data_IF_609880224997
#
_entry.id   IF_609880224997
#
_cell.length_a   1.000
_cell.length_b   1.000
_cell.length_c   1.000
_cell.angle_alpha   90.00
_cell.angle_beta   90.00
_cell.angle_gamma   90.00
#
_symmetry.space_group_name_H-M   'P 1'
#
loop_
_entity.id
_entity.type
_entity.pdbx_description
1 polymer ?
#
# COMPACT_ATOMS: atom_id res chain seq x y z
N UNK A 1 -16.15 24.70 -1.36
CA UNK A 1 -15.17 24.03 -1.56
C UNK A 1 -14.04 23.90 -0.52
N UNK A 2 -13.95 22.32 0.16
CA UNK A 2 -12.59 22.03 0.91
C UNK A 2 -11.98 22.20 0.21
N UNK A 3 -10.46 22.70 0.91
CA UNK A 3 -9.26 22.78 0.09
C UNK A 3 -8.49 21.68 1.23
N UNK A 4 -7.80 20.32 0.29
CA UNK A 4 -7.55 18.96 0.92
C UNK A 4 -6.10 19.64 1.49
N UNK A 5 -5.39 20.42 0.76
CA UNK A 5 -3.71 20.62 0.72
C UNK A 5 -3.80 21.58 0.27
N UNK A 6 -3.23 22.91 1.16
CA UNK A 6 -2.61 24.12 1.02
C UNK A 6 -1.10 24.18 0.49
N UNK A 7 -0.44 24.45 -0.11
CA UNK A 7 1.07 25.24 -0.87
C UNK A 7 2.25 24.08 -0.23
N UNK A 8 1.84 22.50 -0.34
CA UNK A 8 2.60 21.61 -0.16
C UNK A 8 4.14 21.44 -1.10
N UNK A 9 5.25 21.93 -1.20
CA UNK A 9 5.97 21.48 -1.81
C UNK A 9 6.91 20.45 -1.05
N UNK A 10 6.77 19.46 -1.58
CA UNK A 10 8.43 18.22 -1.70
C UNK A 10 8.91 17.76 -2.51
N UNK A 11 10.32 16.79 -2.03
CA UNK A 11 11.14 16.16 -2.51
C UNK A 11 11.28 14.94 -2.30
N UNK A 12 10.57 13.68 -2.57
CA UNK A 12 10.69 12.59 -1.57
C UNK A 12 12.04 11.63 -2.46
N UNK A 13 13.20 11.39 -1.32
CA UNK A 13 14.05 10.46 -1.74
C UNK A 13 13.44 8.99 -2.25
N UNK A 14 14.19 8.30 -3.19
CA UNK A 14 13.54 7.15 -4.20
C UNK A 14 13.89 6.04 -3.12
N UNK A 15 13.48 4.55 -2.42
CA UNK A 15 13.97 3.11 -2.54
C UNK A 15 14.07 3.52 -1.10
N UNK A 16 12.99 4.92 -0.26
CA UNK A 16 13.05 5.01 0.96
C UNK A 16 11.85 4.38 1.63
N UNK A 17 11.56 3.81 3.14
CA UNK A 17 10.74 3.62 3.45
C UNK A 17 10.02 5.26 4.11
N UNK A 18 9.11 6.17 3.90
CA UNK A 18 8.87 7.10 4.28
C UNK A 18 7.47 7.18 4.85
N UNK A 19 7.19 8.21 6.18
CA UNK A 19 6.44 7.80 6.91
C UNK A 19 5.59 9.76 7.04
N UNK A 20 4.52 9.74 6.33
CA UNK A 20 3.47 11.11 6.61
C UNK A 20 2.88 10.74 7.93
N UNK A 21 2.92 11.72 9.09
CA UNK A 21 2.79 11.85 10.06
C UNK A 21 1.88 13.07 10.39
N UNK A 22 0.91 13.30 10.72
CA UNK A 22 -0.29 13.77 11.66
C UNK A 22 -1.40 13.17 12.11
N UNK A 23 -1.99 15.09 12.78
CA UNK A 23 -3.50 14.44 13.18
C UNK A 23 -3.89 13.51 11.72
N UNK A 24 -5.38 13.38 12.46
CA UNK A 24 -6.63 13.43 11.09
C UNK A 24 -7.14 14.44 10.80
N UNK A 25 -7.27 14.47 9.49
CA UNK A 25 -8.23 15.43 8.78
C UNK A 25 -7.15 16.61 7.91
N UNK A 26 -5.61 16.21 8.73
CA UNK A 26 -4.65 17.68 7.74
C UNK A 26 -4.35 17.10 6.36
N UNK A 27 -4.70 16.28 5.97
CA UNK A 27 -4.90 15.95 4.12
C UNK A 27 -3.85 14.71 3.85
N UNK A 28 -2.82 13.99 4.59
CA UNK A 28 -2.66 12.81 4.26
C UNK A 28 -3.11 11.82 3.42
N UNK A 29 -4.04 11.50 3.77
CA UNK A 29 -5.23 10.49 2.69
C UNK A 29 -5.18 11.42 1.47
N UNK A 30 -5.65 12.64 1.33
CA UNK A 30 -5.83 13.35 0.09
C UNK A 30 -4.18 13.77 -0.94
N UNK A 31 -2.95 13.31 -0.07
CA UNK A 31 -2.09 13.54 -0.65
C UNK A 31 -1.63 12.14 -1.59
N UNK A 32 -2.05 10.93 -0.12
CA UNK A 32 -1.51 9.53 -1.10
C UNK A 32 -2.49 9.52 -2.24
N UNK A 33 -4.05 9.83 -2.09
CA UNK A 33 -4.53 9.72 -3.58
C UNK A 33 -4.11 10.66 -4.99
N UNK A 34 -3.44 11.77 -4.72
CA UNK A 34 -3.15 12.62 -5.64
C UNK A 34 -1.24 11.49 -6.28
N UNK A 35 -0.78 11.31 -5.22
CA UNK A 35 0.76 10.29 -5.58
C UNK A 35 -0.19 9.12 -6.23
N UNK A 36 -1.08 8.26 -5.86
CA UNK A 36 -1.65 7.14 -6.75
C UNK A 36 -2.41 7.21 -7.97
N UNK A 37 -2.71 8.66 -8.37
CA UNK A 37 -3.35 9.29 -9.23
C UNK A 37 -5.05 8.40 -9.25
N UNK A 38 -5.31 8.17 -7.60
CA UNK A 38 -6.59 7.90 -7.52
C UNK A 38 -7.49 9.28 -7.66
N UNK A 39 -6.83 10.57 -7.41
CA UNK A 39 -7.27 11.74 -7.74
C UNK A 39 -6.66 12.70 -8.98
N UNK A 40 -7.06 13.30 -9.83
CA UNK A 40 -6.91 14.00 -10.31
C UNK A 40 -6.20 15.37 -9.38
N UNK A 41 -5.03 15.50 -9.80
CA UNK A 41 -4.44 17.04 -9.40
C UNK A 41 -5.23 18.51 -9.57
N UNK A 42 -5.74 19.16 -9.20
CA UNK A 42 -6.32 20.59 -9.52
C UNK A 42 -5.26 21.80 -10.06
N UNK A 43 -4.77 21.83 -9.29
CA UNK A 43 -3.14 22.97 -9.36
C UNK A 43 -1.98 22.03 -8.83
N UNK A 44 -0.76 23.04 -9.43
CA UNK A 44 0.30 22.45 -8.71
C UNK A 44 0.71 21.32 -9.84
N UNK A 45 2.35 21.08 -9.16
CA UNK A 45 2.68 20.17 -10.09
C UNK A 45 2.99 18.72 -9.42
N UNK A 46 2.98 17.29 -9.52
CA UNK A 46 3.29 15.99 -9.12
C UNK A 46 4.09 15.38 -9.98
N UNK A 47 5.28 15.21 -10.18
CA UNK A 47 6.22 13.94 -10.42
C UNK A 47 6.89 13.18 -9.60
N UNK A 48 6.48 11.41 -10.24
CA UNK A 48 6.26 10.61 -9.88
C UNK A 48 6.99 9.75 -11.05
N UNK A 49 7.73 8.78 -10.44
CA UNK A 49 9.02 7.97 -11.15
C UNK A 49 9.54 8.12 -12.75
N UNK A 50 9.40 9.41 -12.36
CA UNK A 50 10.35 10.22 -13.72
C UNK A 50 9.66 10.58 -14.99
N UNK A 51 8.35 11.05 -14.45
CA UNK A 51 7.68 12.02 -15.05
C UNK A 51 6.18 13.00 -14.58
N UNK A 52 5.38 13.32 -14.96
CA UNK A 52 4.19 14.31 -14.77
C UNK A 52 3.46 13.67 -14.50
N UNK A 53 2.62 13.61 -13.67
CA UNK A 53 1.48 13.14 -13.30
C UNK A 53 0.14 13.72 -13.69
N UNK A 54 0.04 14.86 -14.30
CA UNK A 54 -0.53 15.23 -15.41
C UNK A 54 -0.62 14.99 -16.68
N UNK A 55 0.20 14.23 -17.27
CA UNK A 55 0.18 13.40 -18.52
C UNK A 55 -0.79 12.49 -18.00
N UNK A 56 -1.69 12.25 -19.04
CA UNK A 56 -2.23 10.51 -19.02
C UNK A 56 -1.33 9.74 -19.95
N UNK A 57 -0.75 10.01 -20.75
CA UNK A 57 0.38 8.67 -21.31
C UNK A 57 1.08 8.38 -19.71
N UNK A 58 1.96 9.79 -19.15
CA UNK A 58 2.95 8.90 -17.93
C UNK A 58 2.10 8.28 -17.18
N UNK A 59 1.00 8.55 -16.46
CA UNK A 59 0.09 8.34 -15.59
C UNK A 59 -0.45 6.88 -16.05
N UNK A 60 -1.20 6.10 -17.76
CA UNK A 60 -1.49 4.83 -17.99
C UNK A 60 -0.07 3.97 -18.05
N UNK A 61 0.57 4.55 -17.92
CA UNK A 61 2.36 3.94 -17.95
C UNK A 61 2.76 3.36 -16.24
N UNK A 62 2.66 4.54 -15.55
CA UNK A 62 3.10 3.84 -14.07
C UNK A 62 2.34 3.83 -13.11
N UNK A 63 0.75 3.59 -13.32
CA UNK A 63 -0.52 3.64 -12.38
C UNK A 63 -0.18 2.11 -11.97
N UNK A 64 0.08 1.20 -13.56
CA UNK A 64 0.33 -0.68 -12.84
C UNK A 64 1.41 -0.99 -11.75
N UNK A 65 2.48 0.59 -11.83
CA UNK A 65 3.61 0.22 -11.08
C UNK A 65 3.23 0.70 -9.41
N UNK A 66 2.07 0.85 -9.12
CA UNK A 66 1.56 1.44 -7.78
C UNK A 66 0.70 0.53 -7.34
N UNK A 67 1.39 0.29 -5.87
CA UNK A 67 -0.03 -0.25 -5.18
C UNK A 67 -0.55 0.47 -4.01
N UNK A 68 -1.87 0.49 -3.96
CA UNK A 68 -2.50 1.30 -2.71
C UNK A 68 -2.97 0.65 -1.96
N UNK A 69 -2.66 0.82 -0.45
CA UNK A 69 -3.84 -0.01 -0.06
C UNK A 69 -4.74 1.35 0.45
N UNK A 70 -5.60 1.71 0.98
CA UNK A 70 -6.19 2.71 1.49
C UNK A 70 -6.82 2.42 2.55
N UNK A 71 -7.34 3.72 3.54
CA UNK A 71 -7.60 3.63 4.59
C UNK A 71 -8.94 2.75 4.81
N UNK A 72 -9.08 1.31 6.25
CA UNK A 72 -9.83 0.61 6.12
C UNK A 72 -10.03 -0.77 5.66
N UNK A 73 -10.53 -1.69 6.46
CA UNK A 73 -9.87 -3.35 5.77
C UNK A 73 -11.24 -3.83 4.86
N UNK A 74 -11.98 -2.97 4.72
CA UNK A 74 -13.25 -3.40 4.02
C UNK A 74 -12.80 -3.56 2.49
N UNK A 75 -12.20 -2.27 1.96
CA UNK A 75 -12.18 -1.69 0.45
C UNK A 75 -11.40 -2.42 -0.48
N UNK A 76 -10.68 -3.11 -0.45
CA UNK A 76 -9.74 -3.80 -0.77
C UNK A 76 -9.36 -5.31 -0.66
N UNK A 77 -10.51 -6.04 -0.39
CA UNK A 77 -10.57 -7.31 0.25
C UNK A 77 -12.11 -7.58 -0.49
N UNK A 78 -12.18 -9.04 -0.82
CA UNK A 78 -13.80 -9.72 -1.00
C UNK A 78 -14.16 -10.59 -0.03
N UNK A 79 -14.75 -10.25 1.37
CA UNK A 79 -15.15 -10.91 2.26
C UNK A 79 -15.62 -12.38 1.84
N UNK A 80 -16.33 -12.78 0.76
CA UNK A 80 -16.90 -13.84 0.64
C UNK A 80 -15.92 -14.85 -0.06
N UNK A 81 -14.29 -14.15 -0.99
CA UNK A 81 -13.95 -15.16 -1.57
C UNK A 81 -13.13 -15.46 -0.13
N UNK A 82 -12.07 -16.89 -0.64
CA UNK A 82 -11.02 -17.31 -0.04
C UNK A 82 -9.57 -16.31 0.15
N UNK A 83 -8.70 -16.81 0.62
CA UNK A 83 -7.32 -15.36 0.87
C UNK A 83 -7.16 -16.09 -1.20
N UNK A 84 -7.22 -17.06 -1.21
CA UNK A 84 -6.06 -17.49 -2.23
C UNK A 84 -7.14 -17.01 -3.68
N UNK A 85 -8.45 -16.93 -3.32
CA UNK A 85 -9.48 -16.44 -4.75
C UNK A 85 -9.19 -15.02 -4.32
N UNK A 86 -9.20 -14.13 -3.55
CA UNK A 86 -8.43 -12.52 -3.38
C UNK A 86 -7.57 -12.47 -4.08
N UNK A 87 -6.08 -13.42 -3.61
CA UNK A 87 -4.61 -13.34 -4.35
C UNK A 87 -5.09 -13.25 -5.93
N UNK A 88 -5.85 -14.37 -6.65
CA UNK A 88 -5.95 -15.13 -7.87
C UNK A 88 -6.48 -13.67 -8.59
N UNK A 89 -7.82 -12.93 -7.73
CA UNK A 89 -8.48 -12.06 -8.51
C UNK A 89 -7.86 -11.00 -8.81
N UNK A 90 -6.58 -10.16 -7.89
CA UNK A 90 -6.06 -9.19 -8.53
C UNK A 90 -4.76 -9.77 -9.55
N UNK A 91 -4.54 -10.82 -8.96
CA UNK A 91 -3.07 -11.23 -9.74
C UNK A 91 -3.71 -11.25 -11.29
N UNK A 92 -4.89 -11.90 -11.98
CA UNK A 92 -5.45 -11.93 -12.81
C UNK A 92 -5.81 -10.51 -13.21
N UNK A 93 -6.06 -9.26 -12.87
CA UNK A 93 -6.17 -8.02 -13.15
C UNK A 93 -5.11 -7.41 -13.64
N UNK A 94 -4.29 -7.96 -13.35
CA UNK A 94 -2.72 -7.49 -14.15
C UNK A 94 -2.08 -8.25 -14.56
N UNK A 95 -2.82 -8.85 -15.16
CA UNK A 95 -2.62 -9.51 -16.21
C UNK A 95 -1.46 -10.90 -16.52
N UNK A 96 -1.36 -11.42 -14.66
CA UNK A 96 -0.01 -12.74 -14.30
C UNK A 96 -0.97 -13.95 -15.76
N UNK A 97 0.24 -14.42 -15.93
CA UNK A 97 -0.35 -16.09 -16.29
C UNK A 97 -0.15 -17.14 -14.65
N UNK A 98 -0.63 -18.22 -15.37
CA UNK A 98 -1.02 -19.65 -13.91
C UNK A 98 0.09 -19.96 -13.10
N UNK A 99 1.54 -19.79 -14.22
CA UNK A 99 2.72 -19.85 -13.78
C UNK A 99 3.07 -19.31 -12.12
N UNK A 100 3.19 -17.63 -13.43
CA UNK A 100 3.31 -16.56 -12.58
C UNK A 100 2.65 -16.34 -11.04
N UNK A 101 1.63 -16.65 -11.07
CA UNK A 101 0.03 -16.14 -10.36
C UNK A 101 0.52 -17.13 -9.03
N UNK A 102 0.75 -18.75 -9.40
CA UNK A 102 1.22 -19.80 -8.43
C UNK A 102 2.36 -19.31 -7.61
N UNK A 103 3.34 -18.72 -8.14
CA UNK A 103 4.72 -18.82 -7.69
C UNK A 103 4.58 -17.33 -6.99
N UNK A 104 3.92 -16.37 -7.25
CA UNK A 104 3.63 -15.01 -6.33
C UNK A 104 2.99 -15.41 -5.15
N UNK A 105 1.78 -16.00 -5.14
CA UNK A 105 0.39 -16.14 -4.16
C UNK A 105 1.41 -17.14 -3.16
N UNK A 106 2.41 -18.36 -3.73
CA UNK A 106 3.00 -19.22 -2.54
C UNK A 106 3.79 -17.90 -1.83
N UNK A 107 5.09 -17.46 -2.36
CA UNK A 107 5.54 -16.52 -2.16
C UNK A 107 5.35 -15.77 -0.81
N UNK A 108 4.03 -14.88 -1.20
CA UNK A 108 3.44 -13.69 -0.32
C UNK A 108 3.06 -14.84 0.67
N UNK A 109 2.04 -15.66 0.72
CA UNK A 109 1.36 -16.33 1.73
C UNK A 109 2.42 -16.68 2.41
N UNK A 110 3.60 -17.56 2.32
CA UNK A 110 4.45 -18.20 3.00
C UNK A 110 5.27 -16.70 4.01
N UNK A 111 5.32 -15.85 3.28
CA UNK A 111 6.16 -14.60 3.93
C UNK A 111 5.28 -14.24 4.92
N UNK A 112 3.75 -14.09 4.69
CA UNK A 112 3.39 -13.76 5.36
C UNK A 112 2.43 -14.54 6.90
N UNK A 113 3.03 -16.06 6.94
CA UNK A 113 1.94 -17.03 7.46
C UNK A 113 0.63 -17.12 7.43
N UNK A 114 0.33 -16.74 6.41
CA UNK A 114 -1.23 -16.82 5.49
C UNK A 114 -1.54 -18.00 4.60
N UNK A 115 -0.40 -18.81 4.36
CA UNK A 115 -0.51 -20.40 3.80
C UNK A 115 -1.05 -21.28 4.10
N UNK A 116 -1.54 -21.26 5.15
CA UNK A 116 -2.17 -22.29 5.99
C UNK A 116 -3.58 -21.98 6.10
N UNK A 117 -3.98 -20.95 5.65
CA UNK A 117 -5.52 -20.39 5.47
C UNK A 117 -5.95 -19.88 4.04
N UNK A 118 -5.33 -20.46 2.93
CA UNK A 118 -5.08 -20.19 1.47
C UNK A 118 -6.93 -20.31 1.15
N UNK A 119 -7.62 -21.83 1.79
CA UNK A 119 -9.18 -22.05 1.21
C UNK A 119 -9.77 -21.19 2.20
N UNK A 120 -9.64 -20.44 3.84
CA UNK A 120 -10.56 -19.72 4.46
C UNK A 120 -11.01 -18.55 3.54
N UNK A 121 -12.30 -18.04 3.90
CA UNK A 121 -13.05 -17.04 3.18
C UNK A 121 -12.38 -15.86 4.09
N UNK A 122 -12.55 -14.87 3.07
CA UNK A 122 -11.61 -13.36 4.34
C UNK A 122 -12.28 -12.93 5.30
N UNK A 123 -13.66 -13.15 5.01
CA UNK A 123 -14.83 -12.32 6.33
C UNK A 123 -14.37 -13.43 7.41
N UNK A 124 -13.39 -14.69 7.44
CA UNK A 124 -13.07 -15.05 8.73
C UNK A 124 -11.87 -14.87 9.21
N UNK A 125 -11.08 -13.98 8.74
CA UNK A 125 -9.66 -14.03 9.10
C UNK A 125 -9.71 -12.79 10.28
N UNK A 126 -9.05 -12.75 11.30
CA UNK A 126 -8.86 -11.54 12.13
C UNK A 126 -8.34 -10.27 11.47
N UNK A 127 -8.71 -9.27 12.20
CA UNK A 127 -8.15 -7.94 12.19
C UNK A 127 -6.48 -8.07 11.39
N UNK A 128 -6.04 -8.39 11.58
CA UNK A 128 -4.60 -8.53 11.65
C UNK A 128 -4.24 -9.52 10.28
N UNK A 129 -5.13 -10.50 9.96
CA UNK A 129 -4.60 -11.38 8.76
C UNK A 129 -5.40 -10.81 7.63
N UNK A 130 -6.29 -10.23 7.91
CA UNK A 130 -6.88 -9.25 6.90
C UNK A 130 -5.99 -8.42 6.23
N UNK A 131 -5.73 -7.42 7.07
CA UNK A 131 -4.07 -6.62 6.89
C UNK A 131 -3.09 -7.43 5.89
N UNK A 132 -2.48 -8.21 6.46
CA UNK A 132 -1.79 -9.07 5.61
C UNK A 132 -1.79 -9.55 4.70
N UNK A 133 -3.41 -10.39 4.10
CA UNK A 133 -4.39 -10.75 3.06
C UNK A 133 -4.10 -9.24 2.11
N UNK A 134 -4.76 -8.08 2.78
CA UNK A 134 -4.73 -6.50 2.06
C UNK A 134 -3.43 -5.86 1.38
N UNK A 135 -2.57 -6.44 2.33
CA UNK A 135 -0.82 -6.03 1.69
C UNK A 135 -0.11 -7.17 0.61
N UNK A 136 -0.51 -8.10 0.71
CA UNK A 136 0.19 -9.27 -0.23
C UNK A 136 -1.21 -9.04 -1.75
N UNK A 137 -2.61 -9.32 -1.75
CA UNK A 137 -3.41 -8.45 -2.64
C UNK A 137 -2.59 -6.68 -3.53
N UNK A 138 -2.24 -6.17 -2.44
CA UNK A 138 -0.97 -5.15 -2.97
C UNK A 138 -0.11 -5.00 -3.92
N UNK A 139 0.99 -6.30 -3.10
CA UNK A 139 2.16 -6.62 -3.68
C UNK A 139 2.14 -7.84 -4.82
N UNK A 140 0.66 -8.15 -5.09
CA UNK A 140 0.76 -9.50 -6.17
C UNK A 140 1.52 -9.04 -7.94
N UNK A 141 1.35 -7.83 -8.07
CA UNK A 141 1.52 -7.28 -9.31
C UNK A 141 3.33 -6.54 -9.07
N UNK A 142 4.07 -7.09 -8.43
CA UNK A 142 5.62 -6.36 -8.15
C UNK A 142 5.30 -5.20 -8.13
N UNK A 143 5.14 -3.79 -7.82
CA UNK A 143 4.60 -2.42 -7.60
C UNK A 143 6.54 -1.55 -7.57
N UNK A 144 6.84 -1.15 -8.32
CA UNK A 144 8.00 0.25 -8.13
C UNK A 144 7.65 0.95 -6.57
N UNK A 145 6.18 1.43 -6.32
CA UNK A 145 5.89 2.47 -5.06
C UNK A 145 4.42 0.96 -4.78
N UNK A 146 5.16 1.37 -3.07
CA UNK A 146 3.68 0.92 -2.57
C UNK A 146 3.32 2.30 -1.42
N UNK A 147 2.17 2.21 -1.50
CA UNK A 147 1.28 3.30 -0.66
C UNK A 147 0.38 3.02 0.06
N UNK A 148 0.56 3.17 1.69
CA UNK A 148 -0.30 2.55 2.46
C UNK A 148 -0.92 3.49 3.49
N UNK A 149 -2.52 3.89 3.34
CA UNK A 149 -2.74 4.64 4.32
C UNK A 149 -3.48 4.62 5.53
N UNK A 150 -2.81 4.58 6.36
CA UNK A 150 -3.21 4.02 7.74
C UNK A 150 -3.58 2.42 8.09
N UNK A 151 -2.45 2.25 8.05
CA UNK A 151 -2.28 0.63 7.53
C UNK A 151 -2.40 -0.57 8.61
N UNK A 152 -2.51 0.55 9.86
CA UNK A 152 -2.66 -0.51 11.34
C UNK A 152 -3.53 -0.01 12.35
N UNK A 153 -4.45 1.15 11.63
CA UNK A 153 -5.93 1.97 12.21
C UNK A 153 -6.69 0.60 12.91
N UNK A 154 -6.77 0.95 14.33
CA UNK A 154 -7.84 -0.29 14.16
C UNK A 154 -7.45 -1.49 14.53
N UNK A 155 -5.98 -1.94 14.42
CA UNK A 155 -5.51 -3.50 14.72
C UNK A 155 -5.04 -3.30 16.17
N UNK A 156 -4.89 -4.79 16.57
CA UNK A 156 -4.05 -4.88 18.56
C UNK A 156 -2.63 -4.79 18.18
N UNK A 157 -2.05 -4.05 19.21
CA UNK A 157 -0.44 -3.69 19.56
C UNK A 157 -0.10 -4.87 18.84
N UNK A 158 0.07 -6.34 18.78
CA UNK A 158 0.72 -7.75 18.55
C UNK A 158 0.72 -7.74 16.99
N UNK A 159 -0.91 -7.72 16.80
CA UNK A 159 -0.36 -7.86 14.95
C UNK A 159 0.02 -6.15 14.19
N UNK A 160 0.05 -4.92 14.66
CA UNK A 160 0.38 -4.05 14.53
C UNK A 160 2.26 -4.29 14.39
N UNK A 161 2.63 -4.94 14.99
CA UNK A 161 4.29 -5.13 15.32
C UNK A 161 4.62 -6.25 13.84
N UNK A 162 3.99 -7.03 13.69
CA UNK A 162 3.72 -7.83 12.77
C UNK A 162 3.86 -7.70 11.60
N UNK A 163 2.85 -6.65 11.40
CA UNK A 163 2.14 -5.89 10.29
C UNK A 163 3.57 -5.23 9.98
N UNK A 164 4.50 -4.51 10.98
CA UNK A 164 5.83 -3.81 10.46
C UNK A 164 6.91 -4.89 10.01
N UNK A 165 7.12 -5.98 11.23
CA UNK A 165 8.19 -6.89 10.81
C UNK A 165 8.18 -7.28 9.43
N UNK A 166 6.52 -7.44 8.66
CA UNK A 166 6.47 -7.57 7.62
C UNK A 166 7.10 -6.74 6.40
N UNK A 167 6.59 -5.50 6.66
CA UNK A 167 7.19 -4.27 5.60
C UNK A 167 8.44 -4.18 5.66
N UNK A 168 9.44 -4.92 6.83
CA UNK A 168 10.58 -4.78 6.94
C UNK A 168 11.39 -5.46 6.21
N UNK A 169 10.83 -6.98 6.48
CA UNK A 169 11.38 -7.68 5.39
C UNK A 169 10.90 -7.58 3.81
N UNK A 170 9.75 -7.05 3.65
CA UNK A 170 9.75 -6.98 2.48
C UNK A 170 10.27 -6.24 1.65
N UNK A 171 10.98 -4.96 2.45
CA UNK A 171 12.08 -4.23 2.26
C UNK A 171 13.37 -4.58 2.01
N UNK A 172 14.37 -5.09 2.88
CA UNK A 172 14.88 -6.19 2.45
C UNK A 172 15.21 -6.94 1.40
N UNK A 173 13.65 -7.97 0.99
CA UNK A 173 14.16 -8.74 -0.31
C UNK A 173 13.36 -7.72 -1.24
N UNK A 174 13.29 -6.99 -1.45
CA UNK A 174 12.66 -5.77 -2.55
C UNK A 174 13.61 -4.31 -2.41
N UNK A 175 14.39 -4.43 -1.99
CA UNK A 175 15.41 -2.92 -1.57
C UNK A 175 15.23 -1.83 -2.85
N UNK A 176 14.76 -1.89 -4.38
CA UNK A 176 14.32 -1.30 -5.29
C UNK A 176 13.01 -0.58 -4.76
N UNK A 177 12.03 -1.14 -3.87
CA UNK A 177 10.71 -0.49 -3.73
C UNK A 177 10.78 0.33 -2.99
N UNK A 178 9.98 1.68 -3.09
CA UNK A 178 9.62 2.26 -2.76
C UNK A 178 8.42 2.59 -1.66
N UNK A 179 8.30 3.17 -0.82
CA UNK A 179 6.96 2.91 0.33
C UNK A 179 6.65 3.92 1.33
N UNK A 180 5.17 4.53 1.06
CA UNK A 180 5.01 5.53 1.67
C UNK A 180 4.17 5.32 2.33
N UNK A 181 3.84 5.54 3.50
CA UNK A 181 2.87 5.10 4.75
C UNK A 181 2.55 6.63 5.42
N UNK A 182 1.07 7.04 5.41
CA UNK A 182 0.15 7.59 6.03
C UNK A 182 0.16 7.35 7.35
N UNK A 183 0.59 7.69 8.53
CA UNK A 183 -0.11 7.32 9.96
C UNK A 183 -0.50 8.59 10.88
N UNK A 184 -1.41 7.80 12.09
CA UNK A 184 -1.87 9.12 13.22
C UNK A 184 -0.76 8.96 14.26
N UNK A 185 0.21 7.64 14.10
CA UNK A 185 0.39 6.80 15.48
C UNK A 185 1.89 7.32 15.47
N UNK A 186 2.44 8.32 16.31
CA UNK A 186 3.90 9.33 16.53
C UNK A 186 5.08 7.90 16.68
N UNK A 187 4.59 6.65 17.57
CA UNK A 187 5.30 6.03 18.06
C UNK A 187 5.75 5.16 16.69
N UNK A 188 5.49 4.56 15.60
CA UNK A 188 5.97 4.34 13.83
C UNK A 188 6.48 5.29 13.12
N UNK A 189 7.06 6.54 13.68
CA UNK A 189 8.32 7.43 13.24
C UNK A 189 9.37 6.97 13.57
N UNK A 190 10.12 6.33 14.14
CA UNK A 190 11.44 5.64 14.25
C UNK A 190 11.59 4.18 13.39
N UNK A 191 10.75 4.38 13.18
CA UNK A 191 10.49 2.91 11.17
C UNK A 191 11.03 3.50 10.16
N UNK A 192 10.76 4.55 10.10
CA UNK A 192 10.83 5.93 8.46
C UNK A 192 12.11 6.27 8.50
N UNK A 193 12.87 6.02 7.14
CA UNK A 193 13.96 6.36 7.02
C UNK A 193 13.76 8.19 6.58
N UNK A 194 12.60 8.08 6.50
CA UNK A 194 12.29 10.28 5.91
C UNK A 194 10.83 10.62 6.80
N UNK A 195 11.10 11.36 7.33
CA UNK A 195 9.33 11.71 8.15
C UNK A 195 9.10 13.02 7.30
N UNK A 196 7.94 13.35 7.22
CA UNK A 196 7.25 14.40 6.50
C UNK A 196 6.38 14.50 7.60
N UNK A 197 6.28 15.64 8.68
CA UNK A 197 4.78 16.28 9.67
C UNK A 197 3.85 16.80 8.75
N UNK A 198 2.78 16.66 9.00
CA UNK A 198 1.41 17.62 8.21
C UNK A 198 0.84 18.31 9.55
#
# INVERSE_FOLDING_TARGET
RTIGIERLTLALPPRKLIGLIGPDGVGKSTLLSLITGAHAMQTGELHLLGGDMRSTEHRNRICPKIAYMPQGLIRNLYFTLTVEENLQFFARLFGQDAEERRRRIDRLTRSTGLYRFLDRPAGKLSGGMKQKLGLCCSLIHDPDLLVLDEPTTGVDPLARRQFWDLIDNIKKEQPDLSVIVATAYMDEAQRFDWLIAM
#
